data_IF_109246401180
#
_entry.id   IF_109246401180
#
_cell.length_a   1.000
_cell.length_b   1.000
_cell.length_c   1.000
_cell.angle_alpha   90.00
_cell.angle_beta   90.00
_cell.angle_gamma   90.00
#
_symmetry.space_group_name_H-M   'P 1'
#
loop_
_entity.id
_entity.type
_entity.pdbx_description
1 polymer ?
#
# COMPACT_ATOMS: atom_id res chain seq x y z
N UNK A 1 20.27 -1.02 -9.96
CA UNK A 1 19.53 -2.01 -8.57
C UNK A 1 18.63 -1.05 -7.81
N UNK A 2 17.59 -1.34 -6.80
CA UNK A 2 16.58 -1.02 -6.49
C UNK A 2 17.06 -1.27 -4.75
N UNK A 3 17.04 -0.01 -3.83
CA UNK A 3 17.38 -0.56 -2.29
C UNK A 3 16.18 -0.29 -1.79
N UNK A 4 15.59 -1.71 -0.78
CA UNK A 4 14.49 -1.64 -0.40
C UNK A 4 15.14 -1.87 1.25
N UNK A 5 16.55 -1.39 1.55
CA UNK A 5 16.81 -1.91 2.99
C UNK A 5 16.02 -1.08 4.21
N UNK A 6 15.46 0.00 3.39
CA UNK A 6 14.63 0.99 4.41
C UNK A 6 13.66 0.14 4.74
N UNK A 7 12.99 -0.65 4.53
CA UNK A 7 11.73 -1.38 4.54
C UNK A 7 12.12 -2.48 5.72
N UNK A 8 13.20 -2.85 6.10
CA UNK A 8 13.48 -3.87 7.09
C UNK A 8 12.60 -5.41 6.27
N UNK A 9 13.04 -5.44 4.97
CA UNK A 9 12.15 -7.04 4.52
C UNK A 9 12.74 -8.12 5.14
N UNK A 10 11.54 -8.87 5.60
CA UNK A 10 11.84 -10.59 5.89
C UNK A 10 11.05 -11.05 4.69
N UNK A 11 11.19 -11.83 4.18
CA UNK A 11 10.68 -12.88 3.29
C UNK A 11 10.69 -14.13 3.51
N UNK A 12 9.45 -14.84 4.04
CA UNK A 12 8.85 -16.18 4.10
C UNK A 12 8.75 -16.86 2.94
N UNK A 13 7.72 -18.05 3.06
CA UNK A 13 7.71 -19.06 2.19
C UNK A 13 6.58 -18.40 1.12
N UNK A 14 5.22 -17.59 1.73
CA UNK A 14 4.29 -17.07 1.57
C UNK A 14 4.25 -15.94 1.67
N UNK A 15 4.99 -15.36 2.18
CA UNK A 15 4.61 -13.75 2.52
C UNK A 15 5.92 -12.94 2.89
N UNK A 16 5.62 -11.96 2.50
CA UNK A 16 6.75 -10.80 3.09
C UNK A 16 6.25 -9.48 4.11
N UNK A 17 7.25 -9.41 5.11
CA UNK A 17 6.86 -8.15 6.20
C UNK A 17 7.80 -6.98 6.03
N UNK A 18 7.27 -5.88 5.78
CA UNK A 18 8.16 -5.05 5.52
C UNK A 18 7.73 -4.01 7.21
N UNK A 19 8.82 -3.33 7.39
CA UNK A 19 8.61 -2.24 8.23
C UNK A 19 9.37 -0.63 8.16
N UNK A 20 8.48 0.00 8.72
CA UNK A 20 9.37 1.37 8.95
C UNK A 20 8.69 2.34 9.69
N UNK A 21 9.71 3.16 10.51
CA UNK A 21 9.42 4.19 11.48
C UNK A 21 9.10 5.73 10.29
N UNK A 22 8.08 6.18 11.05
CA UNK A 22 7.48 7.69 10.32
C UNK A 22 7.39 8.85 11.42
N UNK A 23 8.08 10.08 11.23
CA UNK A 23 7.96 10.99 11.98
C UNK A 23 6.62 11.83 12.08
N UNK A 24 5.22 11.00 12.92
CA UNK A 24 4.25 11.66 12.33
C UNK A 24 3.52 10.46 13.48
N UNK A 25 2.48 11.00 14.02
CA UNK A 25 1.47 10.10 15.23
C UNK A 25 0.71 9.73 14.43
N UNK A 26 0.38 8.60 14.75
CA UNK A 26 -0.39 7.15 14.15
C UNK A 26 -1.83 7.61 13.88
N UNK A 27 -2.62 8.69 14.21
CA UNK A 27 -3.64 8.94 13.64
C UNK A 27 -3.48 9.36 11.98
N UNK A 28 -2.35 10.24 12.30
CA UNK A 28 -2.04 11.21 10.62
C UNK A 28 -1.79 9.77 9.81
N UNK A 29 -0.61 8.89 10.25
CA UNK A 29 -0.66 7.85 9.62
C UNK A 29 -1.70 6.55 9.48
N UNK A 30 -2.57 6.48 9.62
CA UNK A 30 -3.68 5.85 9.39
C UNK A 30 -4.59 7.07 8.20
N UNK A 31 -4.83 8.10 8.55
CA UNK A 31 -5.27 8.92 7.47
C UNK A 31 -4.78 8.68 6.29
N UNK A 32 -3.57 9.23 6.08
CA UNK A 32 -3.01 9.08 4.74
C UNK A 32 -2.89 7.63 3.99
N UNK A 33 -2.99 6.59 5.06
CA UNK A 33 -3.31 5.11 4.18
C UNK A 33 -4.71 4.91 3.69
N UNK A 34 -5.50 5.72 4.51
CA UNK A 34 -6.92 5.31 4.00
C UNK A 34 -8.13 6.45 3.40
N UNK A 35 -7.63 7.63 3.11
CA UNK A 35 -7.99 8.87 2.87
C UNK A 35 -7.29 8.45 0.92
N UNK A 36 -8.69 8.72 0.04
CA UNK A 36 -8.43 8.97 -1.02
C UNK A 36 -7.23 10.29 -1.59
N UNK A 37 -7.79 11.70 -1.18
CA UNK A 37 -6.64 12.70 -1.32
C UNK A 37 -5.23 12.84 -1.02
N UNK A 38 -4.94 11.80 0.00
CA UNK A 38 -3.66 11.48 0.22
C UNK A 38 -3.12 10.53 -0.55
N UNK A 39 -3.57 9.27 -0.58
CA UNK A 39 -3.44 7.86 -1.14
C UNK A 39 -2.55 8.54 -2.85
N UNK A 40 -3.73 9.44 -3.82
CA UNK A 40 -3.34 9.97 -4.78
C UNK A 40 -1.51 11.07 -4.62
N UNK A 41 -1.20 11.15 -3.77
CA UNK A 41 -0.20 11.92 -3.42
C UNK A 41 0.89 11.05 -3.54
N UNK A 42 0.91 9.78 -3.12
CA UNK A 42 2.49 9.00 -2.88
C UNK A 42 2.25 7.79 -2.86
N UNK A 43 1.08 7.41 -3.32
CA UNK A 43 0.64 5.45 -3.44
C UNK A 43 1.69 4.80 -4.75
N UNK A 44 1.57 5.53 -6.04
CA UNK A 44 2.14 5.42 -7.25
C UNK A 44 3.58 5.67 -7.14
N UNK A 45 4.54 4.69 -7.45
CA UNK A 45 5.91 5.56 -8.03
C UNK A 45 6.32 5.78 -9.13
N UNK A 46 7.06 6.97 -8.86
CA UNK A 46 6.84 7.92 -10.20
C UNK A 46 7.54 7.50 -11.30
N UNK A 47 7.60 7.66 -12.08
CA UNK A 47 6.60 8.63 -12.93
C UNK A 47 5.00 8.65 -13.03
N UNK A 48 4.36 7.54 -12.34
CA UNK A 48 2.99 6.93 -12.52
C UNK A 48 2.15 8.00 -11.80
N UNK A 49 1.12 8.24 -12.15
CA UNK A 49 0.00 8.64 -11.28
C UNK A 49 -1.27 8.01 -10.84
N UNK A 50 -2.42 8.81 -10.61
CA UNK A 50 -3.73 8.19 -9.76
C UNK A 50 -4.33 9.01 -10.33
N UNK A 51 -5.48 8.99 -11.62
CA UNK A 51 -5.97 9.98 -11.60
C UNK A 51 -7.57 9.17 -11.04
N UNK A 52 -7.75 8.00 -10.40
CA UNK A 52 -8.57 7.66 -10.29
C UNK A 52 -8.59 7.28 -8.92
N UNK A 53 -9.06 7.10 -7.40
CA UNK A 53 -9.11 6.67 -6.57
C UNK A 53 -10.48 6.76 -5.55
N UNK A 54 -11.27 5.89 -5.42
CA UNK A 54 -12.27 5.90 -4.71
C UNK A 54 -12.15 4.92 -3.44
N UNK A 55 -12.19 4.92 -2.16
CA UNK A 55 -12.77 4.40 -0.81
C UNK A 55 -14.40 4.42 -0.71
N UNK A 56 -14.35 3.11 -0.49
CA UNK A 56 -15.70 3.15 0.92
C UNK A 56 -14.90 2.43 2.02
N UNK A 57 -14.75 2.91 3.07
CA UNK A 57 -13.52 2.76 4.14
C UNK A 57 -15.00 2.02 4.87
N UNK A 58 -15.19 0.70 4.82
CA UNK A 58 -15.57 -0.09 5.70
C UNK A 58 -15.47 -1.50 5.45
N UNK A 59 -15.72 -2.55 6.53
CA UNK A 59 -15.69 -3.65 6.11
C UNK A 59 -16.05 -4.59 5.25
N UNK A 60 -16.19 -4.87 4.06
CA UNK A 60 -16.47 -5.37 2.87
C UNK A 60 -16.55 -4.24 1.75
N UNK A 61 -15.98 -3.29 2.04
CA UNK A 61 -15.75 -1.89 1.23
C UNK A 61 -14.81 -1.73 0.40
N UNK A 62 -14.95 -1.35 -0.61
CA UNK A 62 -13.75 -1.08 -1.67
C UNK A 62 -13.29 -0.02 -2.09
N UNK A 63 -11.59 -0.19 -2.09
CA UNK A 63 -10.80 1.18 -2.69
C UNK A 63 -10.68 0.40 -4.14
N UNK A 64 -10.98 1.35 -4.81
CA UNK A 64 -10.87 1.42 -5.88
C UNK A 64 -9.78 2.25 -6.86
N UNK A 65 -8.83 1.73 -7.54
CA UNK A 65 -7.94 3.16 -8.12
C UNK A 65 -7.25 2.57 -9.44
N UNK A 66 -6.52 3.47 -10.21
CA UNK A 66 -5.92 3.57 -11.38
C UNK A 66 -4.64 4.04 -11.30
N UNK A 67 -3.89 3.40 -11.96
CA UNK A 67 -2.26 3.92 -11.95
C UNK A 67 -1.63 3.91 -13.32
N UNK A 68 -1.58 5.59 -13.59
CA UNK A 68 -1.21 5.44 -15.36
C UNK A 68 -0.07 6.02 -15.39
N UNK A 69 0.66 5.12 -16.29
CA UNK A 69 1.83 5.41 -16.99
C UNK A 69 2.07 6.82 -17.23
N UNK A 70 3.18 7.51 -17.46
CA UNK A 70 3.60 8.23 -18.60
C UNK A 70 3.02 7.96 -19.98
N UNK A 71 3.29 7.13 -20.36
CA UNK A 71 2.36 6.81 -21.79
C UNK A 71 1.03 6.72 -21.35
N UNK A 72 0.46 6.93 -20.56
CA UNK A 72 -1.22 6.81 -20.91
C UNK A 72 -1.58 5.42 -20.82
N UNK A 73 -0.73 4.32 -20.14
CA UNK A 73 -1.33 3.08 -20.40
C UNK A 73 -2.28 3.20 -18.59
N UNK A 74 -2.96 2.41 -18.37
CA UNK A 74 -3.66 2.56 -17.24
C UNK A 74 -3.86 0.83 -16.57
N UNK A 75 -3.28 0.61 -15.35
CA UNK A 75 -3.56 -0.39 -14.60
C UNK A 75 -4.19 -0.53 -13.37
N UNK A 76 -5.38 -1.00 -13.94
CA UNK A 76 -6.48 -0.81 -12.14
C UNK A 76 -6.13 -2.00 -11.29
N UNK A 77 -6.59 -1.41 -9.64
CA UNK A 77 -6.28 -2.47 -8.91
C UNK A 77 -7.33 -2.56 -7.50
N UNK A 78 -8.21 -3.11 -7.29
CA UNK A 78 -9.23 -3.25 -6.14
C UNK A 78 -8.38 -4.03 -4.69
N UNK A 79 -9.19 -3.41 -3.48
CA UNK A 79 -9.09 -3.80 -2.30
C UNK A 79 -10.01 -3.94 -1.86
N UNK A 80 -10.20 -5.37 -1.35
CA UNK A 80 -11.51 -4.97 -0.01
C UNK A 80 -11.34 -5.19 1.33
N UNK A 81 -11.68 -4.40 1.68
CA UNK A 81 -11.14 -4.14 3.41
C UNK A 81 -12.06 -5.08 3.94
N UNK A 82 -10.97 -6.03 4.97
CA UNK A 82 -11.28 -7.13 5.85
C UNK A 82 -11.67 -6.24 7.38
N UNK A 83 -10.73 -5.23 7.78
CA UNK A 83 -10.43 -5.26 9.43
C UNK A 83 -10.46 -3.70 9.37
N UNK A 84 -10.93 -2.64 10.26
CA UNK A 84 -10.67 -1.84 10.11
C UNK A 84 -11.02 -1.20 11.16
N UNK A 85 -9.48 -0.90 12.50
CA UNK A 85 -9.35 -0.72 14.04
C UNK A 85 -8.77 0.44 13.78
N UNK A 86 -9.18 1.90 14.03
CA UNK A 86 -8.30 3.17 13.52
C UNK A 86 -8.31 3.49 14.87
N UNK A 87 -6.78 3.94 15.27
CA UNK A 87 -5.86 4.21 14.55
C UNK A 87 -5.18 3.17 14.42
N UNK A 88 -5.10 2.01 15.00
CA UNK A 88 -4.46 0.93 15.05
C UNK A 88 -3.96 -0.26 13.71
N UNK A 89 -4.80 -0.43 13.18
CA UNK A 89 -4.92 -1.97 12.03
C UNK A 89 -5.44 -1.20 10.92
N UNK A 90 -5.21 -2.18 9.64
CA UNK A 90 -5.95 -2.09 8.54
C UNK A 90 -5.61 -3.26 8.44
N UNK A 91 -6.54 -4.15 7.42
CA UNK A 91 -6.69 -5.31 7.07
C UNK A 91 -7.38 -5.05 5.66
N UNK A 92 -6.54 -5.68 4.28
CA UNK A 92 -7.57 -5.71 3.06
C UNK A 92 -6.56 -6.40 2.30
N UNK A 93 -7.91 -7.05 1.08
CA UNK A 93 -7.06 -7.66 -0.32
C UNK A 93 -6.80 -7.25 -1.31
N UNK A 94 -6.43 -7.47 -1.73
CA UNK A 94 -6.24 -6.70 -3.13
C UNK A 94 -5.43 -7.74 -4.56
N UNK A 95 -6.78 -7.07 -5.40
CA UNK A 95 -6.65 -8.19 -6.77
C UNK A 95 -6.21 -6.77 -7.55
N UNK A 96 -5.82 -7.00 -9.02
CA UNK A 96 -5.62 -6.70 -10.53
C UNK A 96 -7.46 -6.50 -10.82
N UNK A 97 -7.66 -5.51 -11.47
CA UNK A 97 -9.41 -4.95 -11.65
C UNK A 97 -9.35 -4.45 -13.25
N UNK A 98 -10.65 -4.25 -13.32
CA UNK A 98 -11.11 -3.39 -14.43
C UNK A 98 -11.13 -1.93 -13.67
N UNK A 99 -11.96 -1.13 -14.68
CA UNK A 99 -12.11 0.16 -14.46
C UNK A 99 -13.50 0.14 -13.83
N UNK A 100 -14.49 -1.01 -14.10
CA UNK A 100 -15.55 -1.10 -13.45
C UNK A 100 -15.10 -1.34 -11.94
N UNK A 101 -14.28 -1.64 -11.34
CA UNK A 101 -13.82 -2.70 -10.08
C UNK A 101 -13.87 -4.34 -10.60
N UNK A 102 -13.96 -4.71 -11.27
CA UNK A 102 -14.25 -6.54 -11.51
C UNK A 102 -13.07 -6.63 -11.42
N UNK A 103 -12.78 -7.59 -10.89
CA UNK A 103 -11.51 -8.25 -10.57
C UNK A 103 -11.00 -9.21 -11.73
N UNK A 104 -9.97 -9.17 -12.40
CA UNK A 104 -9.29 -9.95 -13.70
C UNK A 104 -9.03 -11.57 -12.93
N UNK A 105 -9.85 -12.43 -13.89
CA UNK A 105 -9.76 -13.78 -13.83
C UNK A 105 -8.40 -14.18 -14.12
N UNK A 106 -8.08 -15.06 -12.94
CA UNK A 106 -6.61 -15.77 -13.17
C UNK A 106 -5.53 -15.12 -12.63
N UNK A 107 -6.06 -13.91 -11.71
CA UNK A 107 -4.34 -13.07 -11.40
C UNK A 107 -4.70 -13.18 -9.79
N UNK A 108 -3.13 -13.16 -9.26
CA UNK A 108 -2.90 -13.64 -7.86
C UNK A 108 -3.91 -12.74 -6.78
N UNK A 109 -4.51 -12.74 -6.04
CA UNK A 109 -4.81 -11.90 -4.35
C UNK A 109 -3.73 -12.00 -3.98
N UNK A 110 -3.78 -10.66 -2.43
CA UNK A 110 -2.83 -10.80 -1.93
C UNK A 110 -3.75 -10.54 -0.84
N UNK A 111 -3.30 -10.58 0.58
CA UNK A 111 -3.59 -9.98 1.40
C UNK A 111 -2.72 -9.30 2.39
N UNK A 112 -2.89 -7.79 3.01
CA UNK A 112 -2.16 -6.94 3.46
C UNK A 112 -2.56 -6.61 5.03
N UNK A 113 -1.95 -6.65 5.71
CA UNK A 113 -2.15 -6.46 7.44
C UNK A 113 -1.35 -5.12 7.53
N UNK A 114 -1.84 -3.98 7.77
CA UNK A 114 -1.03 -2.82 8.26
C UNK A 114 -0.97 -2.80 9.92
N UNK A 115 -0.23 -2.73 10.13
CA UNK A 115 0.00 -2.32 12.12
C UNK A 115 0.82 -1.02 12.74
N UNK A 116 0.23 -0.26 12.83
CA UNK A 116 0.68 1.33 13.05
C UNK A 116 0.64 1.44 14.95
N UNK A 117 1.97 1.58 14.77
CA UNK A 117 2.16 1.06 16.22
C UNK A 117 3.20 2.77 17.15
N UNK A 118 2.73 3.67 17.44
CA UNK A 118 3.14 4.90 17.61
C UNK A 118 3.89 4.55 19.46
N UNK A 119 5.18 5.78 19.21
CA UNK A 119 6.19 5.73 20.25
C UNK A 119 6.70 7.26 20.23
N UNK A 120 6.58 7.88 21.36
CA UNK A 120 7.46 9.37 21.44
C UNK A 120 6.97 10.16 20.06
N UNK A 121 5.69 10.13 19.54
CA UNK A 121 5.20 10.44 18.13
C UNK A 121 5.13 10.40 17.26
N UNK A 122 5.95 9.04 17.15
CA UNK A 122 6.46 8.36 16.11
C UNK A 122 6.04 7.23 15.33
N UNK A 123 5.20 6.83 13.92
CA UNK A 123 5.00 5.54 14.21
C UNK A 123 5.50 4.55 13.32
N UNK A 124 5.54 3.43 13.63
CA UNK A 124 6.26 2.75 12.85
C UNK A 124 5.23 1.76 12.60
N UNK A 125 4.91 1.43 10.78
CA UNK A 125 3.73 1.15 10.29
C UNK A 125 4.81 -0.43 9.25
N UNK A 126 4.12 -1.29 9.80
CA UNK A 126 4.26 -2.80 9.54
C UNK A 126 3.24 -3.29 8.41
N UNK A 127 3.77 -3.95 7.53
CA UNK A 127 2.87 -4.34 6.34
C UNK A 127 3.54 -5.60 6.55
N UNK A 128 2.43 -6.93 6.63
CA UNK A 128 2.51 -7.77 6.45
C UNK A 128 1.59 -8.36 5.37
N UNK A 129 2.27 -9.06 4.29
CA UNK A 129 1.42 -9.04 2.76
C UNK A 129 2.18 -10.23 2.41
N UNK A 130 0.61 -11.63 2.23
CA UNK A 130 0.34 -12.47 2.09
C UNK A 130 -0.09 -13.51 0.98
N UNK A 131 0.21 -13.97 0.23
CA UNK A 131 -0.08 -14.85 -0.86
C UNK A 131 -0.45 -16.00 -0.96
N UNK A 132 -1.28 -16.64 -1.66
CA UNK A 132 -2.05 -18.09 -1.48
C UNK A 132 -0.86 -19.11 -1.83
N UNK A 133 0.57 -18.65 -2.70
CA UNK A 133 1.37 -19.59 -2.88
C UNK A 133 2.75 -19.05 -2.43
N UNK A 134 3.68 -20.25 -2.35
CA UNK A 134 5.20 -18.91 -2.45
C UNK A 134 5.47 -19.25 -4.61
N UNK A 135 4.69 -19.41 -5.28
CA UNK A 135 4.88 -18.85 -6.54
C UNK A 135 4.55 -17.95 -6.93
N UNK A 136 3.15 -17.61 -6.26
CA UNK A 136 2.87 -16.25 -6.19
C UNK A 136 3.64 -15.01 -5.60
N UNK A 137 4.08 -15.81 -4.43
CA UNK A 137 5.21 -14.78 -4.00
C UNK A 137 6.33 -14.50 -4.54
N UNK A 138 6.74 -15.44 -5.22
CA UNK A 138 7.87 -15.40 -5.83
C UNK A 138 7.61 -14.10 -7.74
N UNK A 139 6.37 -14.56 -7.73
CA UNK A 139 5.86 -13.63 -9.05
C UNK A 139 5.96 -12.31 -8.51
N UNK A 140 5.72 -12.18 -7.47
CA UNK A 140 5.44 -10.13 -6.88
C UNK A 140 6.51 -9.95 -6.59
N UNK A 141 7.65 -10.33 -6.25
CA UNK A 141 8.64 -10.04 -5.81
C UNK A 141 9.34 -9.65 -6.91
N UNK A 142 9.68 -11.01 -8.03
CA UNK A 142 10.58 -10.71 -9.38
C UNK A 142 9.83 -9.64 -10.14
N UNK A 143 8.68 -8.88 -9.68
CA UNK A 143 8.09 -7.96 -10.56
C UNK A 143 8.60 -6.67 -9.80
N UNK A 144 8.94 -6.85 -8.64
CA UNK A 144 9.37 -5.34 -8.42
C UNK A 144 8.60 -5.11 -7.32
N UNK A 145 7.55 -5.77 -6.48
CA UNK A 145 6.67 -5.31 -5.46
C UNK A 145 7.19 -4.42 -4.04
N UNK A 146 8.48 -5.23 -3.94
CA UNK A 146 9.55 -4.51 -2.55
C UNK A 146 10.22 -3.32 -2.91
N UNK A 147 10.69 -3.35 -4.39
CA UNK A 147 10.91 -1.99 -4.61
C UNK A 147 9.71 -0.83 -5.09
N UNK A 148 8.90 -1.14 -5.60
CA UNK A 148 7.74 -0.22 -5.47
C UNK A 148 7.46 0.14 -4.16
N UNK A 149 7.04 -0.47 -2.93
CA UNK A 149 6.81 0.02 -1.72
C UNK A 149 7.95 0.61 -1.40
N UNK A 150 9.66 0.48 -1.36
CA UNK A 150 10.02 1.14 -0.80
C UNK A 150 10.63 2.56 -1.40
N UNK A 151 10.28 2.65 -2.76
CA UNK A 151 10.06 4.22 -3.27
C UNK A 151 8.89 4.97 -3.09
N UNK A 152 8.13 4.16 -2.68
CA UNK A 152 6.49 4.81 -2.07
C UNK A 152 6.65 5.40 -0.50
N UNK A 153 7.20 4.61 -0.09
CA UNK A 153 7.26 4.95 0.82
C UNK A 153 8.34 5.87 1.30
N UNK A 154 9.27 5.68 0.92
CA UNK A 154 10.25 6.93 0.47
C UNK A 154 9.62 8.74 0.29
N UNK A 155 8.73 8.43 -0.50
CA UNK A 155 8.15 9.97 -0.91
C UNK A 155 6.90 9.80 0.39
N UNK A 156 6.64 9.16 0.95
CA UNK A 156 5.46 9.00 1.99
C UNK A 156 6.04 9.66 3.38
N UNK A 157 7.45 9.54 3.68
CA UNK A 157 8.36 9.83 4.58
C UNK A 157 8.39 11.29 4.63
N UNK A 158 8.72 11.70 3.17
CA UNK A 158 8.56 13.37 3.28
C UNK A 158 7.54 13.92 2.61
N UNK A 159 6.27 13.49 2.60
CA UNK A 159 4.85 13.80 2.52
C UNK A 159 4.28 14.10 4.03
N UNK A 160 4.62 13.25 4.62
CA UNK A 160 4.26 13.56 6.08
C UNK A 160 4.60 14.61 7.17
N UNK A 161 5.42 14.63 6.81
CA UNK A 161 6.76 16.21 7.05
C UNK A 161 5.70 16.91 6.28
N UNK A 162 6.32 17.04 5.22
CA UNK A 162 5.19 18.64 4.77
C UNK A 162 3.89 18.90 5.64
N UNK A 163 3.10 17.97 5.23
CA UNK A 163 2.05 18.21 5.68
C UNK A 163 1.95 18.64 7.82
N UNK A 164 3.19 18.25 8.34
CA UNK A 164 2.96 18.56 10.03
C UNK A 164 3.84 20.03 9.43
N UNK A 165 4.33 20.21 8.67
CA UNK A 165 5.46 21.89 8.23
C UNK A 165 3.93 22.88 8.03
N UNK A 166 3.08 22.70 7.61
CA UNK A 166 1.74 23.48 7.04
C UNK A 166 1.23 24.54 8.32
#
# INVERSE_FOLDING_TARGET
MFDYLSLSPRIGEQEFVVERQFTAPRTLMFQVFTQPEHLKRWWAPQPYTIPVCTIDLRPGGIWHYCMRSPEGQDQWARSVYREIVPPEKLTYTTTFADEHANPIEGMPEHLTTLIFTEEAGKTSVTAHVQFASAAALSVAVDIGMLQGMSMTWDYLVDYVQGLQAM
#
